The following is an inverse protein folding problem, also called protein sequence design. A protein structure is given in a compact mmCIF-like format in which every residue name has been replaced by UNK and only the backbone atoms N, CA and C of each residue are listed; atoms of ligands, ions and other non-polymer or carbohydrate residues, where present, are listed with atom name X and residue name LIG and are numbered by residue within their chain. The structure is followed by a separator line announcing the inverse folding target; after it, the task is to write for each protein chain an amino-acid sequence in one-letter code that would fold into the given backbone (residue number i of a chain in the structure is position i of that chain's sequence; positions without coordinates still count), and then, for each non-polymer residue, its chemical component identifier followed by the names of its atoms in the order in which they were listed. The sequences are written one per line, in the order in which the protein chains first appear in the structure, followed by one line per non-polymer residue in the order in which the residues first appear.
data_IF_579666822105
#
_entry.id   IF_579666822105
#
_cell.length_a   1.000
_cell.length_b   1.000
_cell.length_c   1.000
_cell.angle_alpha   90.00
_cell.angle_beta   90.00
_cell.angle_gamma   90.00
#
_symmetry.space_group_name_H-M   'P 1'
#
loop_
_entity.id
_entity.type
_entity.pdbx_description
1 polymer ?
#
# COMPACT_ATOMS: atom_id res chain seq x y z
N UNK A 1 14.86 -22.86 34.78
CA UNK A 1 15.84 -22.09 35.41
C UNK A 1 15.17 -21.67 37.03
N UNK A 2 15.01 -22.40 38.51
CA UNK A 2 14.54 -22.51 39.56
C UNK A 2 15.39 -21.48 40.20
N UNK A 3 15.23 -20.25 40.94
CA UNK A 3 15.45 -19.09 41.64
C UNK A 3 15.28 -19.64 42.91
N UNK A 4 15.75 -20.06 44.16
CA UNK A 4 15.44 -19.67 45.63
C UNK A 4 16.30 -18.63 46.02
N UNK A 5 15.09 -17.75 46.70
CA UNK A 5 15.22 -16.55 47.75
C UNK A 5 15.35 -17.01 49.06
N UNK A 6 16.07 -16.76 50.10
CA UNK A 6 15.63 -17.03 50.88
C UNK A 6 15.84 -15.20 51.86
N UNK A 7 14.80 -15.62 52.43
CA UNK A 7 13.87 -14.20 53.83
C UNK A 7 13.42 -14.82 54.72
N UNK A 8 13.56 -14.83 55.87
CA UNK A 8 12.83 -14.58 57.23
C UNK A 8 12.66 -16.32 57.49
N UNK A 9 13.80 -17.62 57.29
CA UNK A 9 13.21 -18.63 57.77
C UNK A 9 11.92 -19.35 56.68
N UNK A 10 11.86 -19.35 55.78
CA UNK A 10 10.60 -19.51 54.94
C UNK A 10 11.20 -19.54 53.14
N UNK A 11 11.05 -20.98 53.35
CA UNK A 11 11.45 -21.27 51.53
C UNK A 11 9.99 -21.38 50.65
N UNK A 12 10.09 -20.03 49.85
CA UNK A 12 8.80 -19.93 48.75
C UNK A 12 9.77 -20.44 47.29
N UNK A 13 8.86 -21.52 46.97
CA UNK A 13 9.21 -22.17 45.50
C UNK A 13 8.23 -21.47 44.60
N UNK A 14 8.99 -20.69 43.74
CA UNK A 14 8.10 -20.17 42.39
C UNK A 14 8.17 -21.04 41.51
N UNK A 15 7.47 -21.82 41.25
CA UNK A 15 7.29 -22.59 39.94
C UNK A 15 7.08 -21.94 38.87
N UNK A 16 7.50 -21.25 38.10
CA UNK A 16 7.29 -20.48 36.65
C UNK A 16 6.67 -21.86 35.49
N UNK A 17 5.68 -22.31 35.47
CA UNK A 17 4.29 -23.33 34.58
C UNK A 17 4.26 -21.99 33.85
N UNK A 18 4.80 -22.22 32.62
CA UNK A 18 4.42 -21.15 31.51
C UNK A 18 5.36 -20.33 30.55
N UNK A 19 6.15 -21.24 29.46
CA UNK A 19 6.83 -20.97 28.44
C UNK A 19 5.12 -20.68 27.99
N UNK A 20 4.77 -19.19 27.78
CA UNK A 20 4.23 -18.82 27.08
C UNK A 20 4.54 -18.93 25.59
N UNK A 21 4.15 -20.02 24.60
CA UNK A 21 4.71 -20.35 23.41
C UNK A 21 4.58 -19.03 22.26
N UNK A 22 5.77 -18.41 21.71
CA UNK A 22 5.90 -17.21 21.14
C UNK A 22 4.64 -17.67 19.78
N UNK A 23 3.43 -17.02 19.65
CA UNK A 23 2.90 -17.22 18.67
C UNK A 23 3.49 -17.30 17.71
N UNK A 24 3.55 -18.39 16.88
CA UNK A 24 4.12 -18.56 15.63
C UNK A 24 3.74 -17.59 14.61
N UNK A 25 5.02 -16.94 14.55
CA UNK A 25 4.61 -15.63 13.35
C UNK A 25 3.78 -16.45 12.06
N UNK A 26 2.42 -16.12 11.97
CA UNK A 26 1.68 -16.22 10.59
C UNK A 26 2.80 -16.00 9.74
N UNK A 27 2.73 -17.25 8.95
CA UNK A 27 3.84 -17.06 7.79
C UNK A 27 3.18 -16.35 6.68
N UNK A 28 1.82 -15.81 6.73
CA UNK A 28 1.32 -15.31 5.76
C UNK A 28 0.81 -13.60 5.95
N UNK A 29 1.54 -13.18 6.75
CA UNK A 29 1.09 -11.58 7.45
C UNK A 29 2.46 -11.19 7.04
N UNK A 30 2.43 -9.53 7.24
CA UNK A 30 2.90 -8.98 6.40
C UNK A 30 3.37 -8.35 5.15
N UNK A 31 3.86 -7.46 4.74
CA UNK A 31 4.89 -7.77 3.72
C UNK A 31 5.97 -8.74 3.03
N UNK A 32 5.74 -9.00 2.13
CA UNK A 32 6.58 -9.94 1.35
C UNK A 32 6.96 -8.92 0.23
N UNK A 33 8.42 -9.49 -0.43
CA UNK A 33 8.74 -9.30 -1.45
C UNK A 33 9.07 -10.19 -3.05
N UNK A 34 7.75 -10.06 -3.74
CA UNK A 34 7.89 -10.58 -5.07
C UNK A 34 8.91 -10.23 -6.17
N UNK A 35 9.03 -9.20 -6.45
CA UNK A 35 10.18 -8.87 -7.47
C UNK A 35 10.95 -7.77 -6.51
N UNK A 36 12.35 -7.12 -6.58
CA UNK A 36 13.10 -6.35 -6.59
C UNK A 36 14.11 -5.91 -7.27
N UNK A 37 13.81 -5.04 -8.13
CA UNK A 37 15.04 -4.71 -8.96
C UNK A 37 16.32 -3.51 -8.33
N UNK A 38 17.47 -3.91 -9.08
CA UNK A 38 18.73 -3.01 -8.02
C UNK A 38 18.36 -1.92 -7.73
N UNK A 39 17.29 -0.92 -8.89
CA UNK A 39 16.51 0.36 -8.32
C UNK A 39 15.74 1.02 -8.42
N UNK A 40 15.01 0.06 -7.65
CA UNK A 40 13.31 0.53 -7.79
C UNK A 40 13.19 1.81 -7.30
N UNK A 41 12.26 2.12 -8.47
CA UNK A 41 11.71 3.51 -8.76
C UNK A 41 10.35 3.95 -7.90
N UNK A 42 9.71 2.69 -7.93
CA UNK A 42 7.96 2.52 -7.39
C UNK A 42 8.47 1.51 -6.90
N UNK A 43 7.39 2.01 -5.72
CA UNK A 43 6.76 0.24 -4.71
C UNK A 43 5.21 -0.06 -5.29
N UNK A 44 5.02 -1.29 -6.25
CA UNK A 44 3.57 -1.55 -6.15
C UNK A 44 3.19 -2.71 -5.11
N UNK A 45 2.48 -2.28 -4.08
CA UNK A 45 1.85 -3.16 -3.51
C UNK A 45 0.55 -3.47 -3.35
N UNK A 46 0.40 -4.89 -3.43
CA UNK A 46 -0.41 -5.79 -3.51
C UNK A 46 -1.01 -5.85 -2.61
N UNK A 47 -2.66 -5.68 -2.13
CA UNK A 47 -3.26 -5.77 -0.65
C UNK A 47 -5.00 -6.88 -0.98
N UNK A 48 -4.96 -7.92 -0.58
CA UNK A 48 -5.81 -8.39 -0.90
C UNK A 48 -7.27 -8.78 -0.26
N UNK A 49 -8.37 -8.76 -0.52
CA UNK A 49 -9.28 -8.92 0.43
C UNK A 49 -9.86 -10.04 1.56
N UNK A 50 -11.04 -10.06 1.74
CA UNK A 50 -11.58 -11.58 2.86
C UNK A 50 -11.47 -12.57 1.68
N UNK A 51 -11.18 -13.49 2.65
CA UNK A 51 -10.68 -15.19 2.51
C UNK A 51 -9.31 -15.25 1.81
N UNK A 52 -8.85 -13.77 1.14
CA UNK A 52 -7.70 -13.65 0.84
C UNK A 52 -6.82 -14.03 1.15
N UNK A 53 -5.41 -14.20 0.10
CA UNK A 53 -4.34 -14.36 0.65
C UNK A 53 -3.19 -13.63 0.25
N UNK A 54 -1.89 -13.55 0.45
CA UNK A 54 -0.92 -12.49 0.17
C UNK A 54 -0.15 -13.30 -1.44
N UNK A 55 -0.32 -14.22 -1.50
CA UNK A 55 0.16 -14.89 -2.58
C UNK A 55 -0.86 -15.62 -4.05
N UNK A 56 -2.11 -16.28 -3.00
CA UNK A 56 -3.01 -16.98 -3.77
C UNK A 56 -4.42 -16.13 -4.34
N UNK A 57 -4.66 -15.17 -3.44
CA UNK A 57 -5.22 -14.16 -4.02
C UNK A 57 -5.08 -13.94 -6.20
N UNK A 58 -3.77 -13.38 -6.00
CA UNK A 58 -2.62 -13.09 -7.15
C UNK A 58 -2.38 -14.22 -8.11
N UNK A 59 -2.95 -15.70 -7.83
CA UNK A 59 -2.47 -16.71 -8.62
C UNK A 59 -3.86 -17.03 -9.49
N UNK A 60 -3.37 -17.16 -10.63
CA UNK A 60 -4.63 -17.64 -11.43
C UNK A 60 -4.73 -19.18 -11.27
N UNK A 61 -4.38 -20.18 -10.38
CA UNK A 61 -4.58 -20.95 -10.02
C UNK A 61 -3.77 -21.33 -8.53
N UNK A 62 -4.15 -22.48 -7.64
CA UNK A 62 -3.04 -22.97 -6.59
C UNK A 62 -2.31 -22.79 -6.70
N UNK A 63 -1.74 -23.26 -7.54
CA UNK A 63 -0.02 -24.06 -7.70
C UNK A 63 0.73 -23.08 -8.07
N UNK A 64 -0.12 -22.33 -8.97
CA UNK A 64 1.15 -20.88 -9.48
C UNK A 64 1.42 -20.12 -8.91
N UNK A 65 3.15 -19.44 -8.97
CA UNK A 65 3.18 -18.19 -8.69
C UNK A 65 2.06 -16.96 -9.03
N UNK A 66 2.24 -15.79 -8.07
CA UNK A 66 1.30 -15.07 -7.99
C UNK A 66 1.94 -13.92 -9.94
N UNK A 67 0.11 -13.63 -10.24
CA UNK A 67 1.08 -12.60 -11.93
C UNK A 67 2.12 -12.01 -11.42
N UNK A 68 1.62 -10.89 -10.33
CA UNK A 68 2.19 -10.04 -10.22
C UNK A 68 3.97 -10.48 -10.55
N UNK A 69 4.31 -11.72 -9.57
CA UNK A 69 5.81 -11.75 -9.70
C UNK A 69 6.21 -12.43 -11.42
N UNK A 70 5.45 -13.23 -11.86
CA UNK A 70 5.25 -13.70 -13.20
C UNK A 70 5.32 -12.78 -14.39
N UNK A 71 4.52 -11.47 -14.62
CA UNK A 71 4.34 -10.96 -15.52
C UNK A 71 4.54 -9.61 -15.58
N UNK A 72 4.72 -8.65 -14.66
CA UNK A 72 5.45 -7.45 -14.16
C UNK A 72 6.57 -6.93 -14.15
N UNK A 73 7.63 -7.95 -13.86
CA UNK A 73 9.15 -7.87 -13.78
C UNK A 73 9.78 -7.45 -15.25
N UNK A 74 9.15 -8.69 -16.34
CA UNK A 74 9.48 -8.10 -17.84
C UNK A 74 8.85 -7.17 -18.68
N UNK A 75 7.66 -6.20 -18.04
CA UNK A 75 6.56 -4.96 -18.26
C UNK A 75 7.34 -3.71 -17.85
N UNK A 76 7.36 -4.10 -16.05
CA UNK A 76 7.92 -2.99 -15.62
C UNK A 76 9.36 -3.38 -14.61
N UNK A 77 10.17 -3.27 -15.58
CA UNK A 77 11.49 -3.68 -14.51
C UNK A 77 12.33 -2.98 -13.50
N UNK A 78 11.26 -1.53 -13.49
CA UNK A 78 11.87 -0.55 -12.47
C UNK A 78 10.95 -0.68 -11.18
N UNK A 79 9.88 -1.40 -11.21
CA UNK A 79 9.57 -1.17 -9.66
C UNK A 79 9.32 -2.20 -9.27
N UNK A 80 9.49 -2.17 -7.55
CA UNK A 80 9.94 -3.25 -6.96
C UNK A 80 8.26 -3.59 -6.22
N UNK A 81 7.90 -4.90 -6.25
CA UNK A 81 6.65 -5.81 -6.05
C UNK A 81 6.24 -6.08 -4.84
N UNK A 82 5.62 -5.98 -4.29
CA UNK A 82 5.22 -6.32 -2.99
C UNK A 82 3.90 -6.01 -2.57
N UNK A 83 3.63 -7.52 -1.79
CA UNK A 83 2.54 -8.14 -1.30
C UNK A 83 1.96 -7.97 0.26
N UNK A 84 1.34 -7.46 0.88
CA UNK A 84 0.54 -7.47 2.19
C UNK A 84 -0.03 -8.64 2.06
N UNK A 85 0.30 -9.26 3.24
CA UNK A 85 -0.92 -10.51 3.81
C UNK A 85 -1.05 -9.92 5.41
N UNK A 86 -2.36 -10.16 5.52
CA UNK A 86 -3.28 -10.18 7.18
C UNK A 86 -3.99 -11.08 7.03
N UNK A 87 -4.06 -11.50 8.55
CA UNK A 87 -5.73 -12.64 8.60
C UNK A 87 -7.10 -11.97 8.10
N UNK A 88 -7.32 -12.21 7.11
CA UNK A 88 -8.35 -12.34 6.46
C UNK A 88 -9.47 -13.20 7.08
N UNK A 89 -9.55 -14.25 7.24
CA UNK A 89 -10.25 -15.46 8.10
C UNK A 89 -11.63 -14.19 8.08
N UNK A 90 -12.73 -14.93 7.32
CA UNK A 90 -14.11 -14.54 7.43
C UNK A 90 -14.21 -14.53 9.37
N UNK A 91 -14.21 -15.77 9.79
CA UNK A 91 -14.59 -15.95 11.38
C UNK A 91 -13.25 -14.48 11.73
N UNK A 92 -12.26 -14.99 11.73
CA UNK A 92 -11.23 -13.65 12.19
C UNK A 92 -11.73 -11.71 12.01
N UNK A 93 -11.51 -11.99 10.82
CA UNK A 93 -12.37 -10.70 10.33
C UNK A 93 -13.19 -10.26 10.90
N UNK A 94 -14.36 -10.84 10.86
CA UNK A 94 -15.74 -10.44 11.37
C UNK A 94 -15.88 -10.54 12.84
N UNK A 95 -15.33 -11.62 13.62
CA UNK A 95 -14.71 -11.27 15.32
C UNK A 95 -14.05 -10.01 15.54
N UNK A 96 -13.07 -10.20 14.16
CA UNK A 96 -12.61 -8.31 14.85
C UNK A 96 -13.11 -7.39 14.95
N UNK A 97 -14.34 -7.31 13.69
CA UNK A 97 -14.53 -6.05 13.41
C UNK A 97 -15.23 -5.87 14.43
N UNK A 98 -15.39 -6.44 15.57
CA UNK A 98 -16.92 -6.77 16.68
C UNK A 98 -15.59 -5.54 17.78
N UNK A 99 -14.21 -5.74 17.36
CA UNK A 99 -12.60 -4.78 17.84
C UNK A 99 -12.31 -3.89 16.87
N UNK A 100 -12.94 -3.44 16.20
CA UNK A 100 -12.02 -2.49 15.28
C UNK A 100 -11.00 -2.98 14.03
N UNK A 101 -11.35 -3.92 13.70
CA UNK A 101 -10.02 -4.74 12.92
C UNK A 101 -9.44 -4.48 11.45
N UNK A 102 -10.60 -3.51 10.78
CA UNK A 102 -10.27 -2.89 9.81
C UNK A 102 -9.13 -1.99 10.10
N UNK A 103 -9.30 -0.91 11.00
CA UNK A 103 -8.38 -0.24 11.51
C UNK A 103 -7.07 -1.03 12.42
N UNK A 104 -7.09 -1.98 12.73
CA UNK A 104 -5.70 -2.98 12.92
C UNK A 104 -5.32 -3.70 12.11
N UNK A 105 -5.54 -4.12 11.20
CA UNK A 105 -5.33 -4.08 9.60
C UNK A 105 -4.62 -3.19 8.98
N UNK A 106 -5.19 -1.99 9.01
CA UNK A 106 -4.81 -0.89 8.55
C UNK A 106 -3.49 -0.10 9.07
N UNK A 107 -3.73 -0.41 9.78
CA UNK A 107 -2.41 0.52 11.24
C UNK A 107 -1.03 -0.56 11.21
N UNK A 108 -1.58 -1.81 10.99
CA UNK A 108 -0.36 -2.86 10.86
C UNK A 108 0.04 -2.85 8.99
N UNK A 109 -0.56 -2.37 8.16
CA UNK A 109 -0.08 -2.42 7.01
C UNK A 109 0.85 -0.84 6.82
N UNK A 110 0.15 0.39 7.39
CA UNK A 110 0.79 1.63 7.31
C UNK A 110 2.58 1.60 8.11
N UNK A 111 2.34 0.93 9.57
CA UNK A 111 3.33 0.34 10.11
C UNK A 111 4.67 -0.97 9.74
N UNK A 112 4.20 -1.89 8.88
CA UNK A 112 4.78 -2.53 8.09
C UNK A 112 5.62 -1.80 6.65
N UNK A 113 4.51 -1.17 6.00
CA UNK A 113 5.61 -0.27 5.03
C UNK A 113 6.54 0.74 5.52
N UNK A 114 5.75 1.57 6.32
CA UNK A 114 6.78 2.56 6.94
C UNK A 114 8.11 2.14 7.54
N UNK A 115 8.20 0.80 8.53
CA UNK A 115 9.57 0.09 8.58
C UNK A 115 10.16 -0.67 7.32
N UNK A 116 9.31 -1.19 6.63
CA UNK A 116 10.02 -2.28 5.26
C UNK A 116 11.03 -0.74 4.22
N UNK A 117 10.01 0.21 4.43
CA UNK A 117 10.68 1.70 3.73
C UNK A 117 11.98 2.72 3.95
N UNK A 118 12.25 2.49 5.36
CA UNK A 118 13.16 3.23 6.08
C UNK A 118 14.33 3.49 5.29
N UNK A 119 14.64 2.43 4.02
CA UNK A 119 15.64 3.39 3.34
C UNK A 119 15.33 3.83 1.88
N UNK A 120 14.37 4.32 2.29
CA UNK A 120 13.74 4.33 0.70
C UNK A 120 11.98 5.31 0.91
N UNK A 121 12.13 6.09 2.37
CA UNK A 121 11.02 6.56 2.28
C UNK A 121 10.06 7.46 1.50
N UNK A 122 10.71 8.25 0.62
CA UNK A 122 10.24 8.92 -0.64
C UNK A 122 10.06 8.01 -1.73
N UNK A 123 10.15 6.88 -2.13
CA UNK A 123 9.65 6.54 -3.29
C UNK A 123 8.37 6.07 -3.55
N UNK A 124 7.70 6.71 -4.28
CA UNK A 124 6.26 6.85 -4.89
C UNK A 124 5.87 5.17 -4.19
N UNK A 125 4.56 5.52 -4.11
CA UNK A 125 3.90 4.21 -4.01
C UNK A 125 2.80 4.38 -4.92
N UNK A 126 2.17 2.99 -5.84
CA UNK A 126 0.83 2.82 -6.29
C UNK A 126 0.37 1.11 -5.54
N UNK A 127 -0.94 0.93 -4.61
CA UNK A 127 -1.50 0.51 -4.52
C UNK A 127 -2.28 -0.94 -5.22
N UNK A 128 -2.35 -1.37 -5.19
CA UNK A 128 -3.37 -2.18 -6.10
C UNK A 128 -4.39 -3.45 -5.20
N UNK A 129 -5.23 -3.32 -4.81
CA UNK A 129 -6.71 -3.82 -3.74
C UNK A 129 -7.37 -4.40 -4.74
N UNK A 130 -7.77 -5.73 -3.74
CA UNK A 130 -8.55 -6.55 -4.66
C UNK A 130 -10.04 -6.42 -3.08
N UNK A 131 -11.06 -6.24 -3.15
CA UNK A 131 -12.34 -6.40 -2.51
C UNK A 131 -12.23 -5.64 -1.55
N UNK A 132 -12.45 -6.29 -0.06
CA UNK A 132 -12.33 -5.26 1.24
C UNK A 132 -10.87 -5.41 1.24
N UNK A 133 -9.82 -5.33 0.17
CA UNK A 133 -8.48 -4.92 0.68
C UNK A 133 -8.19 -3.13 0.35
N UNK A 134 -9.27 -2.86 -0.43
CA UNK A 134 -9.49 -1.35 -0.50
C UNK A 134 -9.53 -0.22 0.31
N UNK A 135 -10.81 -0.97 1.54
CA UNK A 135 -11.21 -0.52 2.81
C UNK A 135 -9.92 -0.06 3.63
N UNK A 136 -9.00 -1.51 3.89
CA UNK A 136 -7.95 -1.47 4.74
C UNK A 136 -7.10 -0.53 4.26
N UNK A 137 -7.05 -0.43 2.82
CA UNK A 137 -5.95 0.90 2.29
C UNK A 137 -6.51 2.02 2.56
N UNK A 138 -7.59 2.39 2.38
CA UNK A 138 -8.52 3.38 2.57
C UNK A 138 -8.59 3.71 3.74
N UNK A 139 -8.52 3.13 4.68
CA UNK A 139 -7.70 3.49 6.35
C UNK A 139 -6.91 3.49 6.36
N UNK A 140 -6.12 2.96 5.60
CA UNK A 140 -4.68 3.50 6.43
C UNK A 140 -4.38 4.18 5.92
N UNK A 141 -4.56 5.25 4.64
CA UNK A 141 -4.89 6.66 4.15
C UNK A 141 -4.98 7.78 5.45
N UNK A 142 -5.71 7.26 5.73
CA UNK A 142 -6.55 8.22 6.34
C UNK A 142 -5.98 8.13 7.86
N UNK A 143 -5.52 6.92 8.73
CA UNK A 143 -5.02 7.05 9.61
C UNK A 143 -3.50 7.40 9.61
N UNK A 144 -2.72 7.60 8.48
CA UNK A 144 -1.29 8.12 7.58
C UNK A 144 -1.78 9.82 7.73
N UNK A 145 -2.36 10.19 7.21
CA UNK A 145 -2.93 12.11 7.35
C UNK A 145 -3.47 11.73 8.88
N UNK A 146 -4.10 11.23 9.57
CA UNK A 146 -4.34 11.83 11.16
C UNK A 146 -2.65 11.45 11.96
N UNK A 147 -1.58 10.80 11.16
CA UNK A 147 -0.85 10.40 12.51
C UNK A 147 -0.08 11.58 12.74
N UNK A 148 0.47 11.86 14.18
CA UNK A 148 1.55 12.69 14.38
C UNK A 148 2.59 12.22 14.04
N UNK A 149 2.87 11.13 13.53
CA UNK A 149 4.13 10.88 13.67
C UNK A 149 4.78 11.03 12.40
N UNK A 150 6.01 11.18 11.73
CA UNK A 150 6.26 11.75 10.63
C UNK A 150 6.42 10.85 9.25
N UNK A 151 7.42 9.86 9.88
CA UNK A 151 7.42 8.28 9.57
C UNK A 151 5.92 7.82 8.44
N UNK A 152 4.90 7.57 9.04
CA UNK A 152 3.96 7.16 9.00
C UNK A 152 2.64 8.15 7.76
N UNK A 153 2.79 9.76 8.39
CA UNK A 153 2.72 10.66 7.66
C UNK A 153 3.00 10.42 6.31
N UNK A 154 4.34 10.05 6.14
CA UNK A 154 4.84 10.02 4.90
C UNK A 154 4.46 9.38 3.91
N UNK A 155 3.78 8.12 4.51
CA UNK A 155 3.19 7.30 3.56
C UNK A 155 1.86 7.86 2.62
N UNK A 156 1.52 8.18 3.13
CA UNK A 156 0.36 9.19 2.11
C UNK A 156 0.55 10.25 1.63
N UNK A 157 1.71 10.48 1.89
CA UNK A 157 2.60 11.49 1.08
C UNK A 157 3.48 11.28 -0.26
N UNK A 158 3.97 9.90 -0.07
CA UNK A 158 4.70 9.00 -1.02
C UNK A 158 3.05 8.30 -2.36
N UNK A 159 2.08 8.09 -1.89
CA UNK A 159 1.19 7.66 -3.04
C UNK A 159 0.53 8.54 -3.97
N UNK A 160 0.94 7.89 -5.13
CA UNK A 160 0.38 8.14 -6.26
C UNK A 160 -0.95 8.17 -6.96
N UNK A 161 -0.97 6.70 -6.79
CA UNK A 161 -1.92 5.88 -7.76
C UNK A 161 -2.68 5.23 -6.59
N UNK A 162 -3.96 4.11 -7.05
CA UNK A 162 -4.73 3.61 -6.29
C UNK A 162 -5.70 2.75 -7.27
N UNK A 163 -5.36 1.66 -7.38
CA UNK A 163 -6.25 0.07 -8.63
C UNK A 163 -7.02 -0.31 -7.48
N UNK A 164 -7.97 0.01 -7.58
CA UNK A 164 -9.35 -1.22 -6.89
C UNK A 164 -9.70 -1.84 -7.69
N UNK A 165 -9.58 -3.13 -7.41
CA UNK A 165 -10.31 -4.44 -8.05
C UNK A 165 -11.58 -4.83 -7.38
N UNK A 166 -12.82 -4.65 -7.55
CA UNK A 166 -14.35 -5.29 -7.46
C UNK A 166 -14.14 -4.59 -5.74
N UNK A 167 -13.29 -3.38 -5.34
CA UNK A 167 -14.01 -2.97 -4.04
C UNK A 167 -15.49 -2.37 -3.96
N UNK A 168 -15.83 -2.39 -2.84
CA UNK A 168 -16.74 -1.53 -2.94
C UNK A 168 -17.21 -0.03 -2.06
N UNK A 169 -17.16 0.69 -2.65
CA UNK A 169 -17.40 2.43 -2.45
C UNK A 169 -18.49 2.93 -1.93
N UNK A 170 -19.60 2.29 -2.31
CA UNK A 170 -20.97 2.81 -1.85
C UNK A 170 -21.62 1.28 -1.70
N UNK A 171 -22.73 2.44 -0.88
CA UNK A 171 -24.02 1.11 -0.46
C UNK A 171 -24.74 1.27 0.32
N UNK A 172 -25.97 1.77 0.40
CA UNK A 172 -26.71 0.90 1.45
C UNK A 172 -26.64 -0.15 2.13
N UNK A 173 -26.57 -1.29 1.02
CA UNK A 173 -25.71 -2.64 0.83
C UNK A 173 -24.83 -3.09 1.02
N UNK A 174 -23.85 -2.41 2.28
CA UNK A 174 -22.76 -3.08 2.43
C UNK A 174 -23.28 -4.30 3.41
N UNK A 175 -24.12 -4.52 3.84
CA UNK A 175 -24.53 -5.46 4.35
C UNK A 175 -25.00 -7.17 3.74
N UNK A 176 -25.86 -6.62 2.92
CA UNK A 176 -25.89 -7.41 1.58
C UNK A 176 -24.52 -8.25 1.13
N UNK A 177 -23.71 -7.15 0.54
CA UNK A 177 -22.07 -7.26 0.02
C UNK A 177 -21.19 -8.21 0.90
N UNK A 178 -21.40 -8.20 2.19
CA UNK A 178 -20.75 -8.88 3.23
C UNK A 178 -21.52 -10.18 3.53
N UNK A 179 -22.69 -10.16 2.76
CA UNK A 179 -23.66 -11.71 3.31
C UNK A 179 -23.01 -12.13 1.97
N UNK A 180 -23.17 -11.99 0.30
CA UNK A 180 -22.70 -12.03 -0.56
C UNK A 180 -21.08 -12.92 -0.01
N UNK A 181 -20.24 -11.99 0.61
CA UNK A 181 -18.60 -12.40 0.80
C UNK A 181 -19.04 -13.75 1.90
N UNK A 182 -19.77 -14.00 2.69
CA UNK A 182 -20.01 -14.58 3.72
C UNK A 182 -20.19 -15.98 2.76
N UNK A 183 -21.20 -16.13 1.84
CA UNK A 183 -21.27 -17.53 1.27
C UNK A 183 -20.28 -17.49 -0.22
N UNK A 184 -19.77 -16.49 -0.89
CA UNK A 184 -18.17 -16.75 -0.84
C UNK A 184 -17.39 -17.70 -0.23
N UNK A 185 -16.85 -17.65 1.34
CA UNK A 185 -16.50 -17.78 2.04
C UNK A 185 -16.71 -19.39 2.63
N UNK A 186 -18.23 -19.79 1.71
CA UNK A 186 -18.36 -21.23 2.20
C UNK A 186 -19.22 -21.41 3.75
N UNK A 187 -19.31 -20.51 4.56
CA UNK A 187 -19.73 -20.34 5.68
C UNK A 187 -21.11 -19.93 5.38
N UNK A 188 -21.99 -20.70 5.37
CA UNK A 188 -23.46 -21.17 5.11
C UNK A 188 -24.61 -21.46 6.02
N UNK A 189 -23.81 -21.71 7.61
CA UNK A 189 -24.51 -21.81 8.69
C UNK A 189 -25.35 -21.31 9.79
N UNK A 190 -26.30 -21.18 9.64
CA UNK A 190 -27.94 -20.41 10.49
C UNK A 190 -26.90 -19.53 11.81
N UNK A 191 -26.09 -20.42 12.08
CA UNK A 191 -25.80 -20.01 13.73
C UNK A 191 -24.52 -18.77 13.71
N UNK A 192 -23.93 -19.18 12.13
CA UNK A 192 -22.91 -17.95 11.80
C UNK A 192 -23.39 -16.77 10.87
N UNK A 193 -24.57 -17.17 10.16
CA UNK A 193 -24.91 -15.73 9.58
C UNK A 193 -25.70 -14.83 10.63
N UNK A 194 -26.54 -15.35 11.50
CA UNK A 194 -27.06 -14.18 12.33
C UNK A 194 -25.87 -13.37 13.55
N UNK A 195 -24.49 -13.94 13.81
CA UNK A 195 -23.42 -13.12 14.33
C UNK A 195 -23.00 -12.16 12.88
N UNK A 196 -23.24 -12.69 12.12
CA UNK A 196 -22.50 -11.73 11.08
C UNK A 196 -23.49 -10.79 10.63
N UNK A 197 -24.92 -11.12 10.73
CA UNK A 197 -25.63 -9.96 10.13
C UNK A 197 -25.72 -8.83 11.64
N UNK A 198 -25.77 -9.49 12.31
CA UNK A 198 -25.60 -8.37 13.94
C UNK A 198 -24.34 -7.49 13.78
N UNK A 199 -22.93 -7.96 13.40
CA UNK A 199 -22.04 -7.11 13.33
C UNK A 199 -21.73 -6.00 12.14
N UNK A 200 -22.58 -6.57 10.71
CA UNK A 200 -22.63 -5.92 9.77
C UNK A 200 -23.46 -4.28 9.84
N UNK A 201 -24.57 -5.27 10.90
CA UNK A 201 -25.53 -3.55 10.99
C UNK A 201 -24.60 -2.28 11.71
N UNK A 202 -23.64 -3.30 12.77
CA UNK A 202 -22.74 -1.81 13.44
C UNK A 202 -21.43 -1.74 12.74
N UNK A 203 -20.93 -2.13 11.92
CA UNK A 203 -19.77 -1.99 10.88
C UNK A 203 -20.36 -1.31 9.73
N UNK A 204 -21.47 -0.88 9.05
CA UNK A 204 -21.86 -0.03 8.77
C UNK A 204 -21.63 1.32 9.22
N UNK A 205 -21.53 1.65 10.04
CA UNK A 205 -20.89 3.04 10.96
C UNK A 205 -19.00 2.70 10.62
N UNK A 206 -18.36 1.83 10.61
CA UNK A 206 -17.12 1.76 10.10
C UNK A 206 -16.88 2.30 8.86
N UNK A 207 -17.81 1.39 7.88
CA UNK A 207 -17.42 1.50 6.34
C UNK A 207 -18.05 2.97 6.06
N UNK A 208 -18.75 3.46 6.36
CA UNK A 208 -19.22 4.86 6.21
C UNK A 208 -18.35 5.82 6.68
N UNK A 209 -17.77 5.68 7.78
CA UNK A 209 -16.90 6.81 8.24
C UNK A 209 -15.40 6.50 7.33
N UNK A 210 -15.01 5.45 6.95
CA UNK A 210 -13.88 5.44 5.98
C UNK A 210 -14.08 5.43 4.37
N UNK A 211 -15.21 5.34 4.31
CA UNK A 211 -15.90 6.17 2.83
C UNK A 211 -16.04 7.34 2.87
N UNK A 212 -16.64 8.31 3.83
CA UNK A 212 -16.80 9.49 3.79
C UNK A 212 -15.15 10.53 4.44
N UNK A 213 -14.91 10.09 4.90
CA UNK A 213 -13.39 10.19 5.29
C UNK A 213 -12.24 10.44 4.08
N UNK A 214 -12.49 9.39 3.43
CA UNK A 214 -11.82 9.28 2.03
C UNK A 214 -11.97 9.94 1.12
N UNK A 215 -13.32 10.50 0.92
CA UNK A 215 -14.10 11.43 -0.09
C UNK A 215 -13.74 13.12 0.37
N UNK A 216 -13.68 13.16 1.29
CA UNK A 216 -13.08 14.28 1.79
C UNK A 216 -11.58 14.15 2.27
N UNK A 217 -10.58 13.42 1.93
CA UNK A 217 -9.46 13.34 2.10
C UNK A 217 -9.15 13.51 0.80
N UNK A 218 -9.65 13.08 -0.47
CA UNK A 218 -9.62 13.63 -2.01
C UNK A 218 -10.33 14.96 -2.56
N UNK A 219 -11.37 15.26 -1.75
CA UNK A 219 -11.34 16.61 -1.81
C UNK A 219 -10.51 17.78 -1.50
N UNK A 220 -9.99 17.46 -0.05
CA UNK A 220 -8.54 18.50 0.33
C UNK A 220 -7.62 18.27 -0.95
N UNK A 221 -7.15 17.37 -1.14
CA UNK A 221 -5.92 17.14 -2.18
C UNK A 221 -6.41 18.01 -3.36
N UNK A 222 -7.33 18.34 -3.93
CA UNK A 222 -8.08 18.93 -5.32
C UNK A 222 -8.14 20.68 -4.94
N UNK A 223 -9.01 21.11 -3.70
CA UNK A 223 -8.84 22.48 -3.43
C UNK A 223 -7.32 22.69 -3.40
N UNK A 224 -6.32 22.00 -2.29
CA UNK A 224 -4.65 22.46 -1.85
C UNK A 224 -3.64 22.86 -3.09
N UNK A 225 -4.17 22.30 -4.33
CA UNK A 225 -3.50 22.06 -5.41
C UNK A 225 -2.35 21.48 -5.73
N UNK A 226 -2.54 20.54 -4.17
CA UNK A 226 -1.47 19.84 -4.04
C UNK A 226 -1.89 18.43 -5.08
N UNK A 227 -0.88 17.42 -4.89
CA UNK A 227 -0.52 16.50 -6.30
C UNK A 227 -1.71 15.58 -5.59
N UNK A 228 -2.86 15.52 -7.50
CA UNK A 228 -4.26 14.49 -6.85
C UNK A 228 -3.55 13.11 -7.08
N UNK A 229 -4.24 12.21 -6.15
CA UNK A 229 -4.22 10.86 -6.44
C UNK A 229 -5.11 10.25 -7.65
N UNK A 230 -3.82 9.38 -8.26
CA UNK A 230 -4.84 8.64 -9.78
C UNK A 230 -5.32 7.79 -9.44
N UNK A 231 -6.43 7.23 -9.28
CA UNK A 231 -7.65 6.24 -8.99
C UNK A 231 -8.36 5.54 -10.33
N UNK A 232 -8.34 3.81 -10.15
CA UNK A 232 -8.85 3.18 -11.13
C UNK A 232 -9.64 2.23 -10.77
N UNK A 233 -10.85 2.07 -10.57
CA UNK A 233 -11.76 0.85 -10.29
C UNK A 233 -12.24 0.10 -11.46
N UNK A 234 -11.85 -0.94 -10.76
CA UNK A 234 -11.99 -2.39 -11.90
C UNK A 234 -13.45 -3.00 -11.05
N UNK A 235 -14.34 -3.43 -11.86
CA UNK A 235 -15.28 -4.19 -11.85
C UNK A 235 -16.01 -5.42 -12.18
N UNK A 236 -16.23 -6.08 -11.73
CA UNK A 236 -16.39 -7.33 -12.34
C UNK A 236 -17.67 -8.12 -13.11
N UNK A 237 -17.72 -8.09 -14.20
CA UNK A 237 -18.81 -8.39 -15.25
C UNK A 237 -19.29 -9.83 -15.52
N UNK A 238 -18.97 -10.84 -14.58
CA UNK A 238 -19.55 -12.22 -14.18
C UNK A 238 -19.80 -12.47 -13.09
N UNK A 239 -21.35 -12.84 -12.99
CA UNK A 239 -21.79 -13.02 -11.59
C UNK A 239 -20.79 -14.17 -11.51
N UNK A 240 -20.80 -14.97 -9.99
CA UNK A 240 -20.43 -15.84 -8.91
C UNK A 240 -21.34 -17.05 -9.52
N UNK A 241 -20.61 -18.01 -9.99
CA UNK A 241 -21.81 -19.52 -9.60
C UNK A 241 -22.76 -19.55 -8.80
N UNK A 242 -23.88 -19.71 -9.07
CA UNK A 242 -24.97 -19.74 -8.25
C UNK A 242 -25.62 -17.95 -7.28
N UNK A 243 -24.83 -17.05 -7.76
CA UNK A 243 -25.23 -15.87 -6.94
C UNK A 243 -25.62 -14.50 -7.88
N UNK A 244 -25.63 -13.50 -7.79
CA UNK A 244 -25.43 -12.34 -8.24
C UNK A 244 -23.95 -11.77 -8.16
N UNK A 245 -23.76 -11.16 -8.87
CA UNK A 245 -22.47 -9.90 -8.56
C UNK A 245 -22.21 -10.04 -6.86
N UNK A 246 -20.81 -10.24 -6.79
CA UNK A 246 -20.57 -9.82 -5.09
C UNK A 246 -20.51 -8.48 -4.93
N UNK A 247 -19.67 -7.63 -5.91
CA UNK A 247 -19.88 -6.02 -6.17
C UNK A 247 -20.41 -5.44 -6.55
N UNK A 248 -21.85 -5.25 -6.59
CA UNK A 248 -22.06 -4.49 -8.06
C UNK A 248 -21.61 -3.48 -8.66
N UNK A 249 -21.54 -3.44 -10.03
CA UNK A 249 -20.73 -1.94 -10.66
C UNK A 249 -21.03 -1.03 -10.04
N UNK A 250 -22.14 -0.37 -9.61
CA UNK A 250 -22.33 1.07 -9.16
C UNK A 250 -21.76 1.29 -7.73
N UNK A 251 -21.70 0.00 -6.83
CA UNK A 251 -20.93 0.06 -5.45
C UNK A 251 -19.38 0.03 -6.00
N UNK A 252 -18.72 -0.84 -7.16
CA UNK A 252 -17.46 -0.83 -7.24
C UNK A 252 -16.65 0.25 -8.01
N UNK A 253 -17.70 1.21 -8.08
CA UNK A 253 -17.00 2.36 -9.25
C UNK A 253 -16.93 3.63 -7.94
N UNK A 254 -15.75 4.41 -8.10
CA UNK A 254 -15.77 6.06 -7.98
C UNK A 254 -16.22 7.03 -8.39
N UNK A 255 -17.28 7.75 -8.31
CA UNK A 255 -17.80 8.71 -9.25
C UNK A 255 -16.35 9.70 -9.82
N UNK A 256 -16.36 9.95 -10.77
CA UNK A 256 -15.50 11.19 -11.53
C UNK A 256 -14.06 10.43 -11.53
N UNK A 257 -13.96 9.21 -10.93
CA UNK A 257 -13.00 8.61 -11.81
C UNK A 257 -13.05 7.26 -12.46
N UNK A 258 -11.98 7.12 -12.90
CA UNK A 258 -11.68 6.10 -14.57
C UNK A 258 -12.32 4.47 -13.79
N UNK A 259 -13.08 3.98 -14.57
CA UNK A 259 -14.27 2.71 -14.62
C UNK A 259 -13.47 1.60 -15.35
N UNK A 260 -13.22 0.11 -15.18
CA UNK A 260 -12.85 -0.59 -16.22
C UNK A 260 -13.78 -1.91 -15.84
N UNK A 261 -14.81 -2.38 -16.79
CA UNK A 261 -14.98 -3.85 -16.59
C UNK A 261 -14.21 -4.85 -16.78
N UNK A 262 -14.06 -5.68 -16.33
CA UNK A 262 -13.38 -6.77 -15.91
C UNK A 262 -13.88 -8.30 -16.62
N UNK A 263 -13.75 -8.93 -17.58
CA UNK A 263 -14.85 -10.23 -17.99
C UNK A 263 -14.51 -11.34 -16.98
N UNK A 264 -14.83 -11.27 -15.88
CA UNK A 264 -14.68 -12.20 -14.53
C UNK A 264 -15.62 -11.89 -13.34
N UNK A 265 -15.51 -12.78 -12.55
CA UNK A 265 -16.16 -13.05 -11.53
C UNK A 265 -15.52 -12.05 -10.54
N UNK A 266 -15.59 -12.31 -9.22
CA UNK A 266 -15.26 -11.05 -8.12
C UNK A 266 -13.56 -12.21 -7.48
N UNK A 267 -13.69 -13.06 -7.88
CA UNK A 267 -12.20 -13.79 -7.70
C UNK A 267 -11.00 -14.06 -9.07
N UNK A 268 -12.32 -13.95 -9.92
CA UNK A 268 -11.76 -14.01 -11.48
C UNK A 268 -10.63 -12.33 -11.34
N UNK A 269 -11.61 -11.82 -10.99
CA UNK A 269 -10.89 -10.16 -11.47
C UNK A 269 -9.77 -9.75 -10.91
N UNK A 270 -8.46 -10.52 -9.44
CA UNK A 270 -7.73 -10.28 -9.25
C UNK A 270 -7.15 -11.26 -10.19
N UNK A 271 -6.97 -12.04 -11.04
CA UNK A 271 -6.24 -13.25 -11.17
C UNK A 271 -6.32 -13.43 -13.01
N UNK A 272 -5.11 -13.60 -13.28
CA UNK A 272 -4.66 -13.29 -14.73
C UNK A 272 -3.29 -14.57 -14.90
N UNK A 273 -4.12 -15.37 -15.86
CA UNK A 273 -3.63 -16.90 -16.01
C UNK A 273 -2.56 -16.16 -17.50
N UNK A 274 -2.52 -15.53 -18.10
CA UNK A 274 -1.35 -15.03 -19.47
C UNK A 274 -1.12 -13.06 -19.14
N UNK A 275 -0.79 -13.12 -20.14
CA UNK A 275 0.02 -11.35 -20.31
C UNK A 275 -1.23 -10.37 -21.78
N UNK A 276 -1.99 -11.68 -22.38
CA UNK A 276 -2.58 -11.55 -23.08
C UNK A 276 -4.12 -11.27 -22.55
N UNK A 277 -4.33 -11.66 -21.33
CA UNK A 277 -5.45 -11.55 -20.75
C UNK A 277 -5.91 -9.72 -20.45
N UNK A 278 -7.36 -9.48 -21.16
CA UNK A 278 -8.01 -8.39 -21.59
C UNK A 278 -7.32 -7.68 -19.90
N UNK A 279 -8.52 -7.77 -19.29
CA UNK A 279 -7.87 -7.39 -17.97
C UNK A 279 -6.68 -7.41 -17.43
N UNK A 280 -5.73 -8.24 -17.85
CA UNK A 280 -4.52 -8.02 -17.26
C UNK A 280 -3.30 -7.24 -18.25
N UNK A 281 -4.18 -6.64 -19.21
CA UNK A 281 -3.94 -5.60 -20.20
C UNK A 281 -3.86 -4.52 -20.26
N UNK A 282 -5.49 -3.93 -19.75
CA UNK A 282 -6.08 -2.84 -18.73
C UNK A 282 -5.02 -2.42 -17.81
N UNK A 283 -5.50 -3.41 -16.79
CA UNK A 283 -4.41 -3.30 -15.37
C UNK A 283 -2.97 -2.79 -15.24
N UNK A 284 -1.96 -3.56 -16.45
CA UNK A 284 -0.91 -2.76 -17.31
C UNK A 284 -0.76 -1.63 -17.74
N UNK A 285 -2.08 -1.41 -18.59
CA UNK A 285 -1.83 0.02 -18.96
C UNK A 285 -2.08 0.99 -17.93
N UNK A 286 -3.02 0.90 -16.93
CA UNK A 286 -3.10 1.68 -16.17
C UNK A 286 -1.62 2.03 -15.22
N UNK A 287 -1.12 0.76 -14.85
CA UNK A 287 0.02 0.75 -14.13
C UNK A 287 1.22 1.51 -14.68
N UNK A 288 1.52 1.38 -15.93
CA UNK A 288 2.79 2.08 -17.22
C UNK A 288 1.94 3.63 -16.74
N UNK A 289 0.95 4.17 -17.31
CA UNK A 289 0.24 5.48 -17.40
C UNK A 289 0.90 6.25 -16.01
N UNK A 290 0.64 5.59 -14.88
CA UNK A 290 0.95 6.69 -13.48
C UNK A 290 2.60 6.41 -13.10
N UNK A 291 3.27 5.22 -13.59
CA UNK A 291 4.80 4.95 -13.38
C UNK A 291 5.23 6.31 -14.54
N UNK A 292 4.61 6.06 -15.58
CA UNK A 292 5.70 7.43 -16.42
C UNK A 292 5.20 8.91 -16.00
N UNK A 293 4.18 9.18 -15.60
CA UNK A 293 4.34 10.23 -14.55
C UNK A 293 5.18 10.24 -13.07
N UNK A 294 5.31 9.54 -12.61
CA UNK A 294 6.70 9.45 -11.78
C UNK A 294 7.89 9.24 -11.98
N UNK A 295 8.47 9.46 -12.83
CA UNK A 295 9.09 9.53 -13.49
C UNK A 295 9.36 11.16 -14.31
N UNK A 296 10.62 11.58 -13.79
CA UNK A 296 10.92 13.23 -13.92
C UNK A 296 11.25 13.16 -15.56
N UNK A 297 10.59 13.65 -16.61
CA UNK A 297 10.78 14.41 -17.25
C UNK A 297 12.31 14.98 -18.10
N UNK A 298 13.43 14.54 -18.98
CA UNK A 298 14.37 15.37 -19.04
C UNK A 298 14.09 16.70 -18.85
N UNK A 299 13.11 17.43 -19.63
CA UNK A 299 13.00 18.57 -19.06
C UNK A 299 12.58 19.53 -17.70
N UNK A 300 11.73 18.31 -16.89
CA UNK A 300 11.62 18.83 -15.67
C UNK A 300 13.01 18.47 -15.01
N UNK A 301 13.87 17.66 -15.11
CA UNK A 301 15.01 17.70 -14.66
C UNK A 301 15.99 18.94 -14.93
N UNK A 302 15.84 18.95 -16.35
CA UNK A 302 16.48 20.72 -16.89
C UNK A 302 16.18 21.47 -15.80
N UNK A 303 14.71 21.89 -15.73
CA UNK A 303 14.21 22.89 -15.08
C UNK A 303 14.36 22.92 -13.69
N UNK A 304 14.55 21.99 -12.59
CA UNK A 304 14.90 21.60 -11.27
C UNK A 304 16.55 21.81 -11.54
N UNK A 305 17.76 21.69 -12.38
CA UNK A 305 18.68 21.68 -12.11
C UNK A 305 18.61 23.59 -12.34
N UNK A 306 18.32 23.44 -13.58
CA UNK A 306 18.09 25.43 -14.02
C UNK A 306 17.31 26.26 -12.57
N UNK A 307 16.87 25.58 -11.42
CA UNK A 307 16.23 26.25 -10.49
C UNK A 307 17.21 26.11 -9.13
N UNK A 308 18.13 24.96 -9.21
CA UNK A 308 19.32 25.08 -8.35
C UNK A 308 20.24 26.29 -8.45
N UNK A 309 21.03 25.97 -9.73
CA UNK A 309 22.03 27.32 -10.27
C UNK A 309 21.34 28.74 -10.33
N UNK A 310 19.99 28.80 -10.53
CA UNK A 310 19.49 29.97 -9.75
C UNK A 310 19.67 30.30 -8.05
N UNK A 311 19.13 29.57 -7.37
CA UNK A 311 19.46 29.91 -5.76
C UNK A 311 20.57 30.02 -5.45
N UNK A 312 21.49 29.51 -6.33
CA UNK A 312 23.34 29.09 -5.61
C UNK A 312 23.64 30.88 -6.16
N UNK A 313 23.23 30.76 -7.49
CA UNK A 313 23.66 32.48 -7.53
C UNK A 313 23.13 33.56 -6.63
N UNK A 314 21.87 33.16 -6.70
CA UNK A 314 21.31 34.33 -5.70
C UNK A 314 22.10 34.10 -4.16
N UNK A 315 22.27 33.40 -3.29
CA UNK A 315 22.87 33.11 -2.20
C UNK A 315 24.49 33.46 -2.33
N UNK A 316 25.01 33.50 -3.45
CA UNK A 316 26.32 33.83 -3.73
C UNK A 316 26.73 35.31 -4.09
N UNK A 317 25.16 35.94 -4.43
CA UNK A 317 25.31 37.53 -4.38
C UNK A 317 25.05 38.30 -2.92
N UNK A 318 24.12 37.21 -2.21
CA UNK A 318 23.27 37.82 -1.19
C UNK A 318 24.66 37.82 0.30
N UNK A 319 25.42 36.79 -0.01
CA UNK A 319 26.80 36.79 0.94
C UNK A 319 27.75 37.42 0.26
N UNK A 320 28.34 37.91 -0.67
CA UNK A 320 28.96 38.99 -1.41
C UNK A 320 28.36 40.38 -0.96
N UNK A 321 27.34 40.56 -0.42
CA UNK A 321 26.65 42.10 -0.45
C UNK A 321 26.75 42.15 1.55
N UNK A 322 26.77 41.11 2.30
CA UNK A 322 26.95 40.91 3.49
C UNK A 322 28.80 41.16 4.01
N UNK A 323 29.31 41.22 3.32
CA UNK A 323 30.94 41.46 3.87
C UNK A 323 31.88 39.82 4.05
N UNK A 324 30.92 38.49 4.51
CA UNK A 324 31.16 37.16 4.90
C UNK A 324 32.26 37.23 3.93
N UNK A 325 33.45 36.87 4.84
CA UNK A 325 34.74 35.87 4.40
C UNK A 325 34.22 34.49 4.44
N UNK A 326 34.54 33.88 2.90
CA UNK A 326 34.07 32.40 2.61
C UNK A 326 34.76 31.58 4.18
N UNK A 327 34.07 30.87 4.65
CA UNK A 327 34.34 29.54 5.59
C UNK A 327 34.60 28.85 4.59
N UNK A 328 35.58 27.56 4.45
CA UNK A 328 36.07 26.74 3.29
C UNK A 328 34.82 25.96 3.50
N UNK A 329 34.17 25.41 2.18
CA UNK A 329 32.80 24.56 1.76
C UNK A 329 33.61 23.10 1.90
N UNK A 330 33.38 22.27 3.45
CA UNK A 330 32.81 21.45 3.24
C UNK A 330 32.51 20.37 2.41
N UNK A 331 32.90 19.68 1.61
CA UNK A 331 31.90 19.71 0.53
C UNK A 331 30.75 18.46 1.05
N UNK A 332 29.43 19.13 1.43
CA UNK A 332 28.40 18.14 1.44
C UNK A 332 28.10 18.10 -0.25
N UNK A 333 27.69 16.91 -0.05
CA UNK A 333 27.18 16.30 -1.18
C UNK A 333 25.65 16.18 -1.02
N UNK A 334 24.75 16.69 -2.22
CA UNK A 334 23.52 17.14 -2.11
C UNK A 334 22.90 16.23 -3.17
N UNK A 335 22.02 14.91 -2.73
CA UNK A 335 21.09 14.36 -3.75
C UNK A 335 19.76 14.84 -4.20
N UNK A 336 19.63 15.30 -5.20
CA UNK A 336 18.27 15.99 -5.54
C UNK A 336 17.89 14.76 -6.80
N UNK A 337 16.33 14.22 -6.17
CA UNK A 337 15.42 13.39 -7.15
C UNK A 337 15.46 12.17 -6.89
N UNK A 338 15.30 11.09 -7.50
CA UNK A 338 15.06 9.26 -7.75
C UNK A 338 16.32 8.95 -7.80
N UNK A 339 17.04 7.85 -7.02
CA UNK A 339 18.37 7.12 -7.58
C UNK A 339 18.41 6.70 -8.22
N UNK A 340 17.80 7.06 -9.45
CA UNK A 340 18.13 6.66 -11.01
C UNK A 340 18.36 7.75 -11.66
N UNK A 341 18.38 8.63 -11.27
CA UNK A 341 18.37 9.81 -12.23
C UNK A 341 18.88 10.98 -11.51
N UNK A 342 19.64 11.25 -10.68
CA UNK A 342 20.00 11.89 -9.18
C UNK A 342 20.32 13.18 -9.53
N UNK A 343 20.14 14.47 -9.83
CA UNK A 343 21.74 15.25 -9.61
C UNK A 343 22.15 15.54 -7.98
N UNK A 344 23.62 15.20 -8.44
CA UNK A 344 24.41 15.45 -7.76
C UNK A 344 25.38 16.93 -7.50
N UNK A 345 25.98 17.03 -6.39
CA UNK A 345 26.02 19.14 -6.34
C UNK A 345 26.67 18.22 -5.58
N UNK A 346 28.48 18.65 -5.69
CA UNK A 346 29.33 18.33 -4.57
C UNK A 346 30.32 19.73 -5.01
N UNK A 347 30.47 20.77 -3.75
CA UNK A 347 30.76 22.07 -4.32
C UNK A 347 29.82 22.89 -5.35
N UNK A 348 31.35 22.49 -6.31
CA UNK A 348 30.76 23.76 -7.60
C UNK A 348 30.56 22.64 -8.67
N UNK A 349 30.65 21.59 -8.15
CA UNK A 349 30.42 20.58 -9.77
C UNK A 349 28.63 20.26 -9.62
N UNK A 350 28.29 19.81 -10.62
CA UNK A 350 27.15 19.24 -10.59
C UNK A 350 27.22 18.38 -11.96
N UNK A 351 26.90 17.00 -10.74
CA UNK A 351 27.23 16.01 -11.57
C UNK A 351 25.53 14.71 -12.05
N UNK A 352 25.39 14.94 -13.63
CA UNK A 352 24.05 14.07 -13.70
C UNK A 352 24.49 12.62 -14.39
N UNK A 353 23.95 11.69 -14.18
CA UNK A 353 24.11 10.70 -14.55
C UNK A 353 23.58 9.28 -13.49
N UNK A 354 23.31 7.86 -13.96
CA UNK A 354 22.94 6.78 -13.46
C UNK A 354 23.98 6.36 -12.54
N UNK A 355 24.02 6.87 -10.98
CA UNK A 355 24.89 6.47 -10.07
C UNK A 355 24.80 4.83 -9.51
N UNK A 356 25.78 4.09 -9.76
CA UNK A 356 25.97 2.95 -9.82
C UNK A 356 27.08 3.16 -8.22
N UNK A 357 26.29 3.05 -7.06
CA UNK A 357 26.85 2.66 -6.03
C UNK A 357 28.22 1.77 -5.74
N UNK A 358 29.00 1.63 -6.07
CA UNK A 358 30.03 0.27 -5.65
C UNK A 358 29.80 0.47 -4.69
N UNK A 359 29.89 -0.01 -3.32
CA UNK A 359 30.38 -0.39 -1.98
C UNK A 359 31.71 -1.32 -2.00
N UNK A 360 32.82 0.01 -1.53
CA UNK A 360 34.04 -0.58 -1.48
C UNK A 360 34.13 -0.78 -0.08
N UNK A 361 34.25 -1.90 0.86
CA UNK A 361 34.47 -2.03 2.44
C UNK A 361 35.52 -1.70 2.60
N UNK A 362 35.97 -0.72 3.66
CA UNK A 362 36.96 -0.33 3.80
C UNK A 362 36.44 -1.15 5.67
#
# INVERSE_FOLDING_TARGET
MSFKLWREGRSFSYSWKGTKEVPAIKPNCGIKVLYEPHNPIVDLVFVHGITGHRDHTWSADRNSDPWPKLMLPSRIPEARILTFGYDASVIGFWRSISRNSIGDHSNNLLSALSSFRSNAELRPIIFIAHSLGGLVVKDALLSSRASPEPHLRRILDCVRALLFLGTPHYGADLADIGQRLVKLAGLTTAKTNRKIIGVLQRDSEVLFRIQKGFQELLRSQQKDGTRTLEITCCYEELPLMGMSEIVPSESAVLHGYPAIGIHADHRGIARFASADDPGFVSVLGELRRWIGQVVPTDDELEKEVGAVKRKRSNNRWANRKRGGKSCGDTGAITIWGNVTRSVITNGDQIIQGNLVFGGSRA
#
